data_IF_710264146983
#
_entry.id   IF_710264146983
#
_cell.length_a   1.000
_cell.length_b   1.000
_cell.length_c   1.000
_cell.angle_alpha   90.00
_cell.angle_beta   90.00
_cell.angle_gamma   90.00
#
_symmetry.space_group_name_H-M   'P 1'
#
loop_
_entity.id
_entity.type
_entity.pdbx_description
1 polymer ?
#
# COMPACT_ATOMS: atom_id res chain seq x y z
N UNK A 1 -14.77 -26.00 12.84
CA UNK A 1 -14.43 -24.43 12.14
C UNK A 1 -13.67 -24.51 10.65
N UNK A 2 -13.81 -24.01 9.28
CA UNK A 2 -13.34 -24.35 8.51
C UNK A 2 -11.90 -23.28 8.52
N UNK A 3 -10.86 -24.04 8.02
CA UNK A 3 -9.69 -23.50 8.23
C UNK A 3 -9.66 -22.24 6.78
N UNK A 4 -9.53 -21.02 6.85
CA UNK A 4 -9.80 -19.62 5.98
C UNK A 4 -7.84 -19.20 6.24
N UNK A 5 -6.85 -20.34 6.56
CA UNK A 5 -5.71 -19.24 5.92
C UNK A 5 -5.45 -19.43 4.72
N UNK A 6 -5.10 -18.29 4.49
CA UNK A 6 -4.13 -18.18 2.76
C UNK A 6 -2.89 -17.97 2.96
N UNK A 7 -1.82 -18.46 2.11
CA UNK A 7 -0.55 -17.84 1.98
C UNK A 7 -0.25 -17.17 0.79
N UNK A 8 -0.15 -15.20 0.89
CA UNK A 8 0.40 -14.74 -0.20
C UNK A 8 1.77 -14.56 -0.24
N UNK A 9 2.40 -15.12 -1.20
CA UNK A 9 4.10 -14.88 -1.52
C UNK A 9 4.53 -15.32 -0.20
N UNK A 10 4.88 -16.43 0.40
CA UNK A 10 5.21 -17.16 1.66
C UNK A 10 4.76 -16.57 2.87
N UNK A 11 3.67 -15.14 2.75
CA UNK A 11 3.34 -14.89 4.09
C UNK A 11 2.10 -15.32 4.97
N UNK A 12 1.83 -15.83 5.91
CA UNK A 12 0.37 -16.92 5.88
C UNK A 12 -0.26 -15.32 6.40
N UNK A 13 -1.68 -15.86 5.82
CA UNK A 13 -2.81 -14.60 6.15
C UNK A 13 -3.69 -15.86 6.90
N UNK A 14 -4.38 -15.26 8.25
CA UNK A 14 -5.47 -15.78 9.27
C UNK A 14 -6.30 -16.15 8.40
N UNK A 15 -6.46 -15.64 7.06
CA UNK A 15 -7.85 -15.37 6.48
C UNK A 15 -7.87 -14.84 5.03
N UNK A 16 -8.67 -14.82 3.66
CA UNK A 16 -7.92 -14.02 2.65
C UNK A 16 -8.93 -12.79 3.06
N UNK A 17 -9.28 -11.91 4.13
CA UNK A 17 -9.65 -10.31 4.38
C UNK A 17 -8.83 -9.36 4.28
N UNK A 18 -8.71 -8.89 3.47
CA UNK A 18 -7.36 -7.46 3.62
C UNK A 18 -8.15 -6.25 4.13
N UNK A 19 -7.91 -5.42 4.65
CA UNK A 19 -8.48 -4.02 4.34
C UNK A 19 -7.50 -3.00 3.63
N UNK A 20 -8.32 -2.61 2.16
CA UNK A 20 -7.81 -2.35 1.62
C UNK A 20 -6.93 -0.77 2.10
N UNK A 21 -5.94 -0.46 1.04
CA UNK A 21 -5.04 1.27 1.20
C UNK A 21 -6.23 2.16 0.77
N UNK A 22 -6.15 3.23 1.93
CA UNK A 22 -6.96 4.49 1.17
C UNK A 22 -8.37 4.50 1.84
N UNK A 23 -8.79 2.97 2.36
CA UNK A 23 -9.97 3.55 3.49
C UNK A 23 -9.86 3.29 4.79
N UNK A 24 -8.65 2.74 5.45
CA UNK A 24 -8.41 1.81 6.35
C UNK A 24 -7.64 2.62 7.87
N UNK A 25 -6.53 3.80 7.17
CA UNK A 25 -5.79 4.54 7.13
C UNK A 25 -4.50 3.76 7.90
N UNK A 26 -4.07 3.98 9.24
CA UNK A 26 -3.28 2.86 9.93
C UNK A 26 -4.18 1.92 10.36
N UNK A 27 -5.55 1.64 10.88
CA UNK A 27 -6.08 1.42 11.04
C UNK A 27 -6.77 1.57 13.03
N UNK A 28 -6.18 2.38 13.30
CA UNK A 28 -6.13 3.01 14.64
C UNK A 28 -7.65 3.18 14.92
N UNK A 29 -8.60 3.99 14.27
CA UNK A 29 -10.20 4.00 14.56
C UNK A 29 -10.98 2.98 13.96
N UNK A 30 -10.45 2.00 13.37
CA UNK A 30 -11.19 0.67 13.14
C UNK A 30 -10.84 -0.18 14.83
N UNK A 31 -9.91 -0.01 15.08
CA UNK A 31 -9.64 -1.03 16.04
C UNK A 31 -9.66 -0.64 17.73
N UNK A 32 -10.56 0.49 17.86
CA UNK A 32 -11.71 1.22 18.91
C UNK A 32 -12.94 0.29 18.57
N UNK A 33 -13.41 -0.43 17.60
CA UNK A 33 -14.68 -0.77 17.19
C UNK A 33 -14.76 -2.18 17.08
N UNK A 34 -13.55 -3.07 16.82
CA UNK A 34 -13.17 -4.54 16.94
C UNK A 34 -11.82 -4.67 16.58
N UNK A 35 -11.59 -5.77 17.23
CA UNK A 35 -9.85 -6.40 17.22
C UNK A 35 -9.34 -6.58 15.70
N UNK A 36 -8.62 -5.39 15.47
CA UNK A 36 -7.93 -6.17 14.07
C UNK A 36 -7.46 -7.79 13.54
N UNK A 37 -7.03 -8.27 14.54
CA UNK A 37 -6.77 -9.43 14.68
C UNK A 37 -8.01 -10.21 13.97
N UNK A 38 -9.28 -10.04 13.27
CA UNK A 38 -9.85 -10.66 12.75
C UNK A 38 -9.58 -10.50 10.88
N UNK A 39 -8.95 -9.35 11.00
CA UNK A 39 -8.34 -9.30 9.29
C UNK A 39 -7.26 -10.22 9.46
N UNK A 40 -7.40 -10.78 8.23
CA UNK A 40 -6.03 -11.16 7.55
C UNK A 40 -4.52 -10.49 7.10
N UNK A 41 -4.51 -9.12 6.81
CA UNK A 41 -4.09 -8.25 6.71
C UNK A 41 -4.35 -6.89 6.89
N UNK A 42 -3.79 -5.75 6.83
CA UNK A 42 -4.11 -4.46 6.33
C UNK A 42 -2.86 -3.87 5.58
N UNK A 43 -3.65 -3.66 4.41
CA UNK A 43 -2.57 -2.26 3.69
C UNK A 43 -3.00 -1.23 3.97
N UNK A 44 -2.14 -0.84 4.59
CA UNK A 44 -1.92 0.67 5.31
C UNK A 44 -1.66 1.91 4.25
N UNK A 45 -2.35 3.02 4.82
CA UNK A 45 -2.27 4.28 4.61
C UNK A 45 -0.99 4.21 3.43
N UNK A 46 -1.10 5.02 2.10
CA UNK A 46 -0.15 5.21 1.58
C UNK A 46 0.85 6.11 1.96
N UNK A 47 1.93 5.64 2.37
CA UNK A 47 3.20 6.41 2.77
C UNK A 47 3.89 7.10 1.86
N UNK A 48 5.03 7.65 2.15
CA UNK A 48 6.04 8.89 1.34
C UNK A 48 7.40 8.99 2.03
N UNK A 49 8.36 8.96 1.35
CA UNK A 49 9.79 9.08 1.77
C UNK A 49 9.56 10.14 2.65
N UNK A 50 8.84 11.32 2.62
CA UNK A 50 9.27 12.47 3.67
C UNK A 50 7.46 12.57 3.71
N UNK A 51 7.59 13.32 4.80
CA UNK A 51 5.71 13.75 4.76
C UNK A 51 5.10 14.52 4.14
N UNK A 52 3.76 14.19 3.94
CA UNK A 52 3.04 15.31 3.11
C UNK A 52 1.80 15.87 3.70
N UNK A 53 1.83 17.08 4.11
CA UNK A 53 0.83 17.46 4.17
C UNK A 53 -0.67 17.44 3.68
N UNK A 54 -0.90 16.77 2.31
CA UNK A 54 -1.83 17.10 1.37
C UNK A 54 -2.06 18.54 1.02
N UNK A 55 -3.33 18.34 0.56
CA UNK A 55 -3.78 19.46 -0.12
C UNK A 55 -4.59 20.61 0.87
N UNK A 56 -4.58 21.61 0.63
CA UNK A 56 -5.15 22.56 1.55
C UNK A 56 -6.97 22.40 1.55
N UNK A 57 -7.93 22.36 2.93
CA UNK A 57 -9.16 22.88 2.57
C UNK A 57 -9.79 23.41 1.90
N UNK A 58 -10.75 23.35 1.08
CA UNK A 58 -11.71 22.43 1.76
C UNK A 58 -10.99 21.14 0.42
N UNK A 59 -11.32 19.61 1.19
CA UNK A 59 -10.97 18.34 0.79
C UNK A 59 -11.58 17.25 0.22
N UNK A 60 -13.07 17.78 0.92
CA UNK A 60 -13.85 16.96 0.42
C UNK A 60 -15.24 17.75 0.28
N UNK A 61 -16.03 17.08 -0.75
CA UNK A 61 -17.30 17.21 -1.50
C UNK A 61 -18.46 16.63 -1.61
N UNK A 62 -19.85 16.62 -1.27
CA UNK A 62 -20.27 15.85 -0.66
C UNK A 62 -21.23 15.59 -2.08
N UNK A 63 -21.47 15.06 -3.17
CA UNK A 63 -22.66 15.05 -4.48
C UNK A 63 -23.83 14.19 -4.32
N UNK A 64 -24.67 14.31 -4.78
CA UNK A 64 -25.95 13.22 -4.90
C UNK A 64 -25.94 11.76 -4.54
N UNK A 65 -24.71 11.68 -5.20
CA UNK A 65 -24.51 9.97 -5.25
C UNK A 65 -23.41 9.79 -4.58
N UNK A 66 -22.88 10.17 -3.72
CA UNK A 66 -21.19 10.48 -3.14
C UNK A 66 -20.39 11.05 -2.67
N UNK A 67 -19.47 11.19 -2.91
CA UNK A 67 -18.39 11.75 -2.07
C UNK A 67 -17.24 12.39 -3.24
N UNK A 68 -16.82 13.39 -3.23
CA UNK A 68 -15.37 13.55 -3.73
C UNK A 68 -14.39 13.83 -2.91
N UNK A 69 -12.67 13.69 -3.04
CA UNK A 69 -11.92 13.88 -2.05
C UNK A 69 -10.58 14.49 -3.29
N UNK A 70 -10.10 14.97 -2.92
CA UNK A 70 -8.68 15.69 -3.07
C UNK A 70 -7.57 15.60 -1.69
N UNK A 71 -7.84 15.08 -1.39
CA UNK A 71 -6.76 15.05 -0.16
C UNK A 71 -5.04 15.19 -0.55
N UNK A 72 -4.88 14.24 -1.42
CA UNK A 72 -3.75 15.19 -1.49
C UNK A 72 -2.16 13.68 -0.97
N UNK A 73 -2.69 12.79 -0.72
CA UNK A 73 -1.74 11.78 -0.22
C UNK A 73 -1.14 12.20 0.99
N UNK A 74 -2.17 12.78 1.79
CA UNK A 74 -1.78 13.44 2.98
C UNK A 74 -1.08 11.86 3.90
N UNK A 75 0.40 11.84 4.58
CA UNK A 75 0.70 10.82 5.79
C UNK A 75 2.25 11.57 6.03
N UNK A 76 2.43 10.89 7.03
CA UNK A 76 3.06 11.27 8.20
C UNK A 76 4.41 10.84 7.75
N UNK A 77 4.84 10.02 6.66
CA UNK A 77 6.34 9.75 5.92
C UNK A 77 6.60 8.47 6.54
N UNK A 78 7.78 7.90 5.98
CA UNK A 78 7.99 6.82 6.18
C UNK A 78 9.14 6.47 7.90
N UNK A 79 9.61 7.30 8.31
CA UNK A 79 10.14 7.17 9.38
C UNK A 79 9.00 7.03 10.21
N UNK A 80 8.05 8.65 10.82
CA UNK A 80 7.02 8.25 11.52
C UNK A 80 6.32 6.98 11.56
N UNK A 81 6.30 5.86 10.12
CA UNK A 81 5.38 5.00 10.39
C UNK A 81 6.22 4.23 11.01
N UNK A 82 7.36 3.96 10.74
CA UNK A 82 8.27 2.46 11.15
C UNK A 82 8.40 2.78 13.11
N UNK A 83 8.83 4.43 13.59
CA UNK A 83 8.49 4.42 14.58
C UNK A 83 7.64 4.68 15.53
N UNK A 84 6.46 4.27 15.28
CA UNK A 84 5.23 4.85 15.89
C UNK A 84 3.89 4.37 15.32
N UNK A 85 3.53 4.15 13.81
CA UNK A 85 1.93 3.16 13.68
C UNK A 85 2.87 1.65 13.37
N UNK A 86 3.80 1.22 13.05
CA UNK A 86 4.13 0.17 13.35
C UNK A 86 4.31 -0.91 14.03
N UNK A 87 4.98 -0.81 15.39
CA UNK A 87 5.03 -1.20 16.39
C UNK A 87 3.49 -1.40 17.01
N UNK A 88 2.58 -0.46 16.97
CA UNK A 88 1.36 -0.16 17.36
C UNK A 88 0.39 -1.62 16.50
N UNK A 89 0.73 -1.57 15.24
CA UNK A 89 0.16 -2.58 14.50
C UNK A 89 0.97 -3.91 14.36
N UNK A 90 1.76 -3.95 14.96
CA UNK A 90 2.61 -5.03 15.10
C UNK A 90 1.59 -5.88 16.25
N UNK A 91 1.09 -4.98 17.13
CA UNK A 91 0.28 -5.87 18.46
C UNK A 91 -0.51 -6.09 18.25
N UNK A 92 -1.81 -5.66 16.90
CA UNK A 92 -3.23 -6.19 16.53
C UNK A 92 -2.97 -7.96 15.88
N UNK A 93 -2.01 -8.31 15.75
CA UNK A 93 -1.99 -9.82 15.52
C UNK A 93 -2.80 -10.00 13.84
N UNK A 94 -2.33 -9.01 13.13
CA UNK A 94 -3.14 -8.69 11.77
C UNK A 94 -1.58 -8.57 10.87
N UNK A 95 -1.46 -9.75 9.34
CA UNK A 95 -0.65 -8.89 8.98
C UNK A 95 -0.41 -7.37 8.55
N UNK A 96 0.93 -6.80 8.38
CA UNK A 96 0.83 -5.54 8.26
C UNK A 96 1.59 -5.43 6.59
N UNK A 97 1.00 -4.81 5.85
CA UNK A 97 1.27 -4.40 4.40
C UNK A 97 1.38 -2.73 4.12
N UNK A 98 2.98 -3.02 4.59
CA UNK A 98 3.54 -0.91 4.03
C UNK A 98 2.93 -0.82 2.40
N UNK A 99 1.97 0.00 2.12
CA UNK A 99 1.76 0.78 1.30
C UNK A 99 2.90 2.09 0.79
N UNK A 100 3.13 1.95 -0.58
CA UNK A 100 4.59 3.14 -0.59
C UNK A 100 4.33 3.50 -1.90
N UNK A 101 4.37 4.94 -1.82
CA UNK A 101 3.90 5.62 -3.01
C UNK A 101 5.18 6.77 -3.26
N UNK A 102 5.48 7.00 -4.02
CA UNK A 102 6.39 7.74 -4.61
C UNK A 102 6.29 8.60 -6.38
N UNK A 103 7.10 9.72 -6.43
CA UNK A 103 6.89 10.40 -7.27
C UNK A 103 7.94 9.41 -8.76
N UNK A 104 9.43 9.47 -8.18
CA UNK A 104 10.48 8.76 -8.66
C UNK A 104 10.83 7.07 -8.33
N UNK A 105 11.25 6.35 -9.33
CA UNK A 105 11.62 4.76 -8.73
C UNK A 105 12.55 5.15 -7.78
N UNK A 106 13.45 5.99 -7.47
CA UNK A 106 14.40 6.31 -6.40
C UNK A 106 13.82 6.34 -4.75
N UNK A 107 12.63 7.11 -4.76
CA UNK A 107 11.97 7.06 -3.83
C UNK A 107 11.30 6.05 -3.09
N UNK A 108 10.63 5.32 -4.17
CA UNK A 108 10.29 3.48 -4.39
C UNK A 108 11.27 3.13 -3.29
N UNK A 109 12.78 2.47 -4.45
CA UNK A 109 13.84 2.10 -4.07
C UNK A 109 14.19 2.66 -2.36
N UNK A 110 14.32 3.68 -1.99
CA UNK A 110 15.05 3.96 -0.69
C UNK A 110 13.86 3.56 0.35
N UNK A 111 12.46 4.03 0.18
CA UNK A 111 11.40 3.56 0.94
C UNK A 111 11.32 1.84 1.28
N UNK A 112 11.30 1.38 0.10
CA UNK A 112 12.14 -0.56 -0.06
C UNK A 112 13.03 -0.55 1.07
N UNK A 113 14.00 0.01 0.74
CA UNK A 113 15.39 -0.21 1.26
C UNK A 113 14.75 -0.39 2.91
N UNK A 114 14.54 0.95 3.13
CA UNK A 114 14.35 1.08 4.72
C UNK A 114 12.99 0.29 5.25
N UNK A 115 12.19 -0.15 4.55
CA UNK A 115 11.04 -1.08 5.36
C UNK A 115 12.02 -2.55 5.26
N UNK A 116 13.08 -3.26 4.49
CA UNK A 116 13.67 -4.54 4.58
C UNK A 116 14.05 -4.76 5.82
N UNK A 117 14.40 -3.49 6.51
CA UNK A 117 14.95 -4.14 7.46
C UNK A 117 13.56 -4.17 8.87
N UNK A 118 12.66 -3.95 8.56
CA UNK A 118 11.73 -3.36 9.76
C UNK A 118 10.75 -5.04 9.26
N UNK A 119 10.05 -5.43 10.43
CA UNK A 119 8.49 -6.21 10.84
C UNK A 119 7.15 -6.06 10.04
N UNK A 120 7.45 -4.90 8.56
CA UNK A 120 6.76 -5.24 7.95
C UNK A 120 6.50 -6.80 7.02
N UNK A 121 5.26 -7.42 7.03
CA UNK A 121 5.46 -8.63 6.28
C UNK A 121 5.40 -8.31 5.10
N UNK A 122 4.85 -7.46 4.02
CA UNK A 122 4.40 -6.66 2.73
C UNK A 122 4.98 -5.53 2.50
N UNK A 123 5.07 -5.20 1.35
CA UNK A 123 5.19 -4.03 0.43
C UNK A 123 4.44 -4.01 -0.54
N UNK A 124 3.48 -3.03 -0.81
CA UNK A 124 2.56 -2.90 -1.64
C UNK A 124 2.84 -1.46 -2.39
N UNK A 125 3.66 -1.46 -3.87
CA UNK A 125 3.88 -0.47 -4.98
C UNK A 125 2.45 0.19 -5.38
N UNK A 126 2.15 1.41 -4.28
CA UNK A 126 1.07 2.30 -5.05
C UNK A 126 1.52 3.32 -6.31
N UNK A 127 1.07 2.90 -7.38
CA UNK A 127 1.58 2.85 -8.78
C UNK A 127 0.15 3.28 -9.42
N UNK A 128 -1.04 3.62 -8.62
CA UNK A 128 -2.44 4.01 -9.12
C UNK A 128 -2.71 5.64 -8.82
N UNK A 129 -2.14 5.98 -8.32
CA UNK A 129 -2.23 7.39 -7.43
C UNK A 129 -2.33 8.60 -8.58
N UNK A 130 -3.77 9.00 -8.39
CA UNK A 130 -4.16 10.15 -9.57
C UNK A 130 -3.48 11.04 -9.30
N UNK A 131 -3.08 11.15 -7.67
CA UNK A 131 -2.80 12.84 -7.05
C UNK A 131 -1.49 13.07 -7.08
N UNK A 132 -0.94 12.27 -7.97
CA UNK A 132 0.65 13.00 -7.94
C UNK A 132 1.20 13.03 -9.28
N UNK A 133 1.44 14.65 -9.26
CA UNK A 133 1.58 15.00 -10.61
C UNK A 133 2.93 14.50 -11.34
N UNK A 134 3.84 13.77 -10.80
CA UNK A 134 4.71 12.86 -11.22
C UNK A 134 4.89 11.72 -10.58
N UNK A 135 4.55 10.74 -11.87
CA UNK A 135 5.00 9.23 -10.58
C UNK A 135 3.53 8.50 -10.35
N UNK A 136 3.60 7.56 -9.62
CA UNK A 136 1.65 6.84 -8.91
C UNK A 136 1.37 6.53 -10.44
N UNK A 137 0.13 6.87 -10.75
CA UNK A 137 -0.46 6.50 -12.35
C UNK A 137 0.30 6.23 -13.54
N UNK A 138 1.38 6.59 -13.66
CA UNK A 138 2.14 6.81 -14.69
C UNK A 138 3.05 5.41 -15.12
N UNK A 139 3.19 4.94 -13.84
CA UNK A 139 4.14 3.55 -14.12
C UNK A 139 2.46 2.43 -13.70
N UNK A 140 1.88 2.64 -13.73
CA UNK A 140 0.77 1.95 -13.49
C UNK A 140 -0.09 2.14 -14.96
N UNK A 141 0.42 2.36 -15.71
CA UNK A 141 0.01 2.91 -17.20
C UNK A 141 0.27 1.72 -18.12
N UNK A 142 1.76 1.18 -17.95
CA UNK A 142 2.24 0.46 -19.13
C UNK A 142 2.66 -0.79 -18.64
N UNK A 143 3.04 -1.95 -19.24
CA UNK A 143 3.83 -3.27 -18.69
C UNK A 143 5.33 -2.96 -18.29
N UNK A 144 5.88 -1.72 -19.16
CA UNK A 144 7.07 -1.51 -19.44
C UNK A 144 7.49 -0.85 -17.88
N UNK A 145 6.63 0.03 -17.76
CA UNK A 145 6.29 1.03 -16.47
C UNK A 145 6.08 0.25 -15.11
N UNK A 146 5.35 -0.76 -15.56
CA UNK A 146 4.62 -1.72 -13.94
C UNK A 146 6.46 -2.53 -13.63
N UNK A 147 6.82 -3.31 -14.53
CA UNK A 147 8.31 -4.17 -15.03
C UNK A 147 9.29 -3.04 -14.72
N UNK A 148 9.79 -2.38 -14.55
CA UNK A 148 10.52 -1.10 -14.73
C UNK A 148 10.45 -0.69 -12.76
N UNK A 149 9.67 -0.26 -12.50
CA UNK A 149 9.34 -0.01 -11.08
C UNK A 149 9.50 -1.03 -9.82
N UNK A 150 8.92 -2.16 -10.37
CA UNK A 150 9.05 -3.50 -9.75
C UNK A 150 10.01 -4.17 -8.96
N UNK A 151 10.90 -4.29 -10.74
CA UNK A 151 11.95 -5.12 -10.46
C UNK A 151 13.23 -4.17 -9.69
N UNK A 152 13.26 -2.96 -10.02
CA UNK A 152 13.81 -1.82 -9.34
C UNK A 152 13.78 -1.98 -7.50
N UNK A 153 12.49 -1.81 -7.16
CA UNK A 153 12.10 -2.07 -5.89
C UNK A 153 12.04 -3.33 -5.14
N UNK A 154 12.37 -4.18 -6.21
CA UNK A 154 12.19 -5.81 -5.79
C UNK A 154 14.05 -6.00 -5.40
N UNK A 155 14.67 -5.39 -5.97
CA UNK A 155 16.15 -5.93 -5.45
C UNK A 155 16.78 -4.44 -4.45
N UNK A 156 15.72 -3.90 -4.17
CA UNK A 156 16.23 -3.06 -2.79
C UNK A 156 15.73 -3.73 -1.58
N UNK A 157 15.18 -5.19 -1.45
CA UNK A 157 14.25 -5.71 -0.34
C UNK A 157 14.36 -7.15 -0.15
N UNK A 158 14.37 -7.80 0.92
CA UNK A 158 13.95 -9.20 0.60
C UNK A 158 12.46 -9.83 0.88
N UNK A 159 11.62 -7.96 0.85
CA UNK A 159 9.89 -8.95 1.33
C UNK A 159 9.29 -8.75 -0.05
N UNK A 160 8.18 -9.53 0.41
CA UNK A 160 7.62 -9.52 -0.92
C UNK A 160 6.72 -8.37 -1.66
N UNK A 161 6.88 -8.16 -2.88
CA UNK A 161 6.36 -7.09 -3.24
C UNK A 161 4.99 -7.02 -3.93
N UNK A 162 4.26 -6.81 -3.36
CA UNK A 162 2.49 -6.77 -3.96
C UNK A 162 2.25 -5.63 -4.80
N UNK A 163 1.39 -5.83 -5.60
CA UNK A 163 1.27 -4.88 -6.62
C UNK A 163 -0.34 -4.51 -6.33
N UNK A 164 -0.55 -3.88 -6.18
CA UNK A 164 -2.28 -3.42 -6.29
C UNK A 164 -2.62 -2.94 -7.97
N UNK A 165 -3.71 -3.56 -8.48
CA UNK A 165 -3.82 -3.57 -9.83
C UNK A 165 -5.05 -1.65 -9.30
N UNK A 166 -4.93 -0.80 -9.99
CA UNK A 166 -5.49 0.38 -10.74
C UNK A 166 -7.13 0.05 -11.15
N UNK A 167 -7.72 0.08 -9.84
CA UNK A 167 -9.46 0.29 -10.25
C UNK A 167 -9.83 1.02 -11.09
N UNK A 168 -10.07 0.63 -12.72
CA UNK A 168 -10.90 1.81 -12.98
C UNK A 168 -10.71 1.64 -14.63
N UNK A 169 -9.73 0.92 -14.96
CA UNK A 169 -9.82 0.55 -16.84
C UNK A 169 -9.16 -1.16 -16.98
N UNK A 170 -10.37 -1.98 -17.14
CA UNK A 170 -10.31 -3.13 -17.81
C UNK A 170 -9.49 -3.25 -19.16
N UNK A 171 -8.51 -2.54 -19.07
CA UNK A 171 -7.81 -2.88 -20.11
C UNK A 171 -6.95 -4.01 -19.86
N UNK A 172 -7.15 -5.21 -20.23
CA UNK A 172 -6.33 -6.51 -20.23
C UNK A 172 -4.96 -6.36 -21.01
N UNK A 173 -4.25 -5.42 -20.03
CA UNK A 173 -2.64 -5.47 -20.61
C UNK A 173 -1.65 -6.63 -20.23
N UNK A 174 -2.01 -7.46 -21.50
CA UNK A 174 -1.77 -8.73 -21.49
C UNK A 174 -0.05 -8.99 -21.17
N UNK A 175 -0.29 -9.10 -20.13
CA UNK A 175 1.03 -9.39 -19.59
C UNK A 175 1.47 -10.65 -19.19
N UNK A 176 2.23 -11.51 -20.39
CA UNK A 176 1.63 -12.98 -20.33
C UNK A 176 3.52 -13.41 -19.82
N UNK A 177 4.26 -12.86 -19.55
CA UNK A 177 5.33 -13.11 -18.52
C UNK A 177 5.83 -12.63 -17.54
N UNK A 178 4.69 -12.94 -16.49
CA UNK A 178 5.55 -13.17 -15.00
C UNK A 178 5.37 -14.76 -14.61
N UNK A 179 6.80 -14.97 -14.42
CA UNK A 179 6.90 -16.80 -13.27
C UNK A 179 7.12 -16.58 -12.33
N UNK A 180 6.60 -16.54 -11.16
CA UNK A 180 7.28 -16.67 -9.72
C UNK A 180 8.50 -17.17 -10.10
N UNK A 181 9.57 -16.90 -9.24
CA UNK A 181 10.91 -17.27 -8.83
C UNK A 181 10.56 -18.96 -7.51
#
# INVERSE_FOLDING_TARGET
MADLRVHIAGVELSNPLIAASGTFGFGHEYGELYPLSELGGISCKGITLQERTGNPPPRIAETPSGMLNAVGLQNPGVDHFLREDLPWLREQGTAVIANIAGNTPEEYCAMAEKLSDSDVDMVELNISCPNVKQGGVQFGTSCAGVEGITSQAVSYTHLDVYKRQAAGSLQRVGCRKFRPF
#
